data_IF_159946064643
#
_entry.id   IF_159946064643
#
_cell.length_a   1.000
_cell.length_b   1.000
_cell.length_c   1.000
_cell.angle_alpha   90.00
_cell.angle_beta   90.00
_cell.angle_gamma   90.00
#
_symmetry.space_group_name_H-M   'P 1'
#
loop_
_entity.id
_entity.type
_entity.pdbx_description
1 polymer ?
#
# COMPACT_ATOMS: atom_id res chain seq x y z
N UNK A 1 -0.86 -8.31 -1.35
CA UNK A 1 -1.23 -7.24 -0.43
C UNK A 1 -0.85 -6.04 -1.27
N UNK A 2 -2.08 -5.11 -1.20
CA UNK A 2 -1.97 -3.60 -1.91
C UNK A 2 -1.22 -2.48 -1.20
N UNK A 3 -0.69 -1.34 -1.56
CA UNK A 3 0.01 -0.42 -0.69
C UNK A 3 -0.73 0.01 0.44
N UNK A 4 -2.24 0.08 0.31
CA UNK A 4 -3.15 0.42 1.75
C UNK A 4 -3.31 -0.89 2.66
N UNK A 5 -3.00 -2.02 1.86
CA UNK A 5 -3.28 -3.15 3.24
C UNK A 5 -1.83 -3.29 4.07
N UNK A 6 -0.67 -3.30 3.37
CA UNK A 6 0.27 -3.37 3.82
C UNK A 6 0.74 -2.00 4.93
N UNK A 7 1.09 -0.60 4.18
CA UNK A 7 1.34 0.37 5.07
C UNK A 7 0.14 0.75 5.93
N UNK A 8 -0.90 0.57 5.59
CA UNK A 8 -2.06 0.96 6.71
C UNK A 8 -2.82 -0.68 7.31
N UNK A 9 -2.44 -1.70 7.18
CA UNK A 9 -2.40 -2.43 8.00
C UNK A 9 -2.91 -2.53 9.23
N UNK A 10 -1.67 -2.01 9.95
CA UNK A 10 -2.08 -1.31 11.95
C UNK A 10 -3.02 -0.25 11.81
N UNK A 11 -3.27 0.06 11.15
CA UNK A 11 -4.24 1.24 11.17
C UNK A 11 -6.00 0.81 10.99
N UNK A 12 -6.32 -0.14 10.26
CA UNK A 12 -7.40 -0.86 9.99
C UNK A 12 -7.41 -1.51 11.47
N UNK A 13 -6.65 -2.42 11.74
CA UNK A 13 -6.64 -3.43 12.92
C UNK A 13 -6.63 -2.79 14.09
N UNK A 14 -6.42 -1.61 14.19
CA UNK A 14 -6.27 -0.89 15.84
C UNK A 14 -7.95 0.39 15.13
N UNK A 15 -8.75 0.58 14.11
CA UNK A 15 -9.95 0.89 13.82
C UNK A 15 -10.57 -0.11 14.14
N UNK A 16 -10.43 -1.32 14.02
CA UNK A 16 -11.66 -2.27 13.89
C UNK A 16 -11.60 -2.92 15.45
N UNK A 17 -9.95 -3.04 16.53
CA UNK A 17 -9.83 -3.57 17.89
C UNK A 17 -10.96 -2.24 18.92
N UNK A 18 -10.65 -1.13 18.21
CA UNK A 18 -11.68 0.13 18.63
C UNK A 18 -13.16 0.13 18.83
N UNK A 19 -13.47 -1.22 17.92
CA UNK A 19 -14.99 -1.29 17.45
C UNK A 19 -15.07 -2.68 18.21
N UNK A 20 -14.26 -3.33 18.75
CA UNK A 20 -14.45 -4.64 19.71
C UNK A 20 -14.96 -5.69 18.17
N UNK A 21 -14.14 -5.40 17.22
CA UNK A 21 -14.63 -6.25 15.97
C UNK A 21 -12.95 -7.23 16.00
N UNK A 22 -13.13 -8.35 15.74
CA UNK A 22 -12.12 -9.43 15.54
C UNK A 22 -11.56 -9.24 13.96
N UNK A 23 -10.70 -9.16 13.80
CA UNK A 23 -9.88 -9.02 12.54
C UNK A 23 -8.93 -10.26 12.09
N UNK A 24 -9.36 -10.86 10.87
CA UNK A 24 -8.42 -12.24 10.36
C UNK A 24 -7.90 -11.55 9.29
N UNK A 25 -6.46 -12.24 9.07
CA UNK A 25 -5.35 -11.96 8.38
C UNK A 25 -5.40 -13.18 7.02
N UNK A 26 -4.76 -12.79 5.78
CA UNK A 26 -4.85 -13.99 4.96
C UNK A 26 -3.44 -14.36 5.02
N UNK A 27 -2.31 -13.74 5.86
CA UNK A 27 -1.22 -14.08 6.51
C UNK A 27 -0.36 -13.69 5.05
N UNK A 28 0.82 -14.24 4.24
CA UNK A 28 1.75 -14.00 4.17
C UNK A 28 1.74 -14.50 2.47
N UNK A 29 1.99 -14.17 1.37
CA UNK A 29 1.52 -14.37 0.37
C UNK A 29 2.72 -15.72 -0.14
N UNK A 30 1.47 -16.58 -0.87
CA UNK A 30 1.98 -17.71 -1.24
C UNK A 30 1.61 -17.83 -2.86
N UNK A 31 2.36 -19.02 -3.32
CA UNK A 31 2.09 -19.46 -4.90
C UNK A 31 0.66 -19.63 -5.15
N UNK A 32 0.23 -20.24 -4.13
CA UNK A 32 -1.80 -20.78 -4.23
C UNK A 32 -2.37 -19.28 -4.70
N UNK A 33 -2.15 -18.56 -3.07
CA UNK A 33 -2.76 -17.74 -3.60
C UNK A 33 -2.74 -16.49 -4.93
N UNK A 34 -1.51 -16.73 -5.22
CA UNK A 34 -0.98 -15.61 -6.87
C UNK A 34 -1.21 -16.75 -7.39
N UNK A 35 -1.55 -18.30 -7.98
CA UNK A 35 -2.47 -18.84 -8.88
C UNK A 35 -4.01 -18.54 -8.55
N UNK A 36 -4.36 -18.62 -7.65
CA UNK A 36 -5.39 -18.76 -7.05
C UNK A 36 -6.18 -17.20 -7.79
N UNK A 37 -5.36 -15.97 -7.43
CA UNK A 37 -5.82 -14.49 -7.86
C UNK A 37 -5.63 -14.54 -9.48
N UNK A 38 -4.82 -15.10 -9.84
CA UNK A 38 -4.73 -14.95 -11.22
C UNK A 38 -5.77 -15.96 -12.54
N UNK A 39 -6.33 -16.62 -11.47
CA UNK A 39 -7.54 -17.04 -12.14
C UNK A 39 -8.87 -16.56 -11.84
N UNK A 40 -8.51 -15.40 -11.04
CA UNK A 40 -9.87 -14.56 -10.65
C UNK A 40 -10.20 -12.95 -11.13
N UNK A 41 -8.66 -13.07 -11.77
CA UNK A 41 -8.66 -11.89 -12.69
C UNK A 41 -8.42 -11.96 -14.37
N UNK A 42 -8.58 -11.04 -14.89
CA UNK A 42 -8.50 -10.70 -16.63
C UNK A 42 -6.87 -10.60 -16.50
N UNK A 43 -6.57 -10.89 -17.81
CA UNK A 43 -4.99 -11.03 -18.17
C UNK A 43 -4.46 -9.61 -18.28
N UNK A 44 -4.93 -8.16 -18.19
CA UNK A 44 -4.91 -7.08 -18.54
C UNK A 44 -4.51 -6.30 -16.69
N UNK A 45 -5.40 -7.41 -15.69
CA UNK A 45 -4.94 -6.81 -14.45
C UNK A 45 -3.48 -6.88 -13.85
N UNK A 46 -3.07 -5.55 -13.76
CA UNK A 46 -2.07 -5.63 -12.78
C UNK A 46 -1.64 -6.85 -11.51
N UNK A 47 -0.34 -7.31 -11.79
CA UNK A 47 -0.30 -8.20 -10.31
C UNK A 47 -0.92 -8.40 -9.06
N UNK A 48 -0.45 -7.15 -8.46
CA UNK A 48 -0.73 -6.75 -6.96
C UNK A 48 -2.13 -6.64 -7.11
N UNK A 49 -3.58 -6.85 -7.73
CA UNK A 49 -4.60 -6.56 -7.66
C UNK A 49 -4.93 -8.13 -8.03
N UNK A 50 -4.30 -9.07 -8.99
CA UNK A 50 -4.36 -10.27 -8.65
C UNK A 50 -3.83 -10.76 -7.39
N UNK A 51 -3.23 -10.81 -6.71
CA UNK A 51 -2.25 -11.08 -5.35
C UNK A 51 -3.31 -10.97 -4.72
N UNK A 52 -4.23 -9.54 -4.72
CA UNK A 52 -4.75 -8.77 -3.40
C UNK A 52 -6.39 -10.07 -3.50
N UNK A 53 -7.01 -10.19 -4.71
CA UNK A 53 -7.96 -10.68 -5.05
C UNK A 53 -7.51 -12.72 -4.56
N UNK A 54 -6.78 -13.03 -4.40
CA UNK A 54 -6.16 -13.97 -3.83
C UNK A 54 -6.15 -13.85 -2.45
N UNK A 55 -5.72 -13.27 -1.80
CA UNK A 55 -5.32 -13.27 -0.75
C UNK A 55 -7.31 -12.96 0.03
N UNK A 56 -8.16 -12.47 -0.88
CA UNK A 56 -9.54 -11.74 -0.89
C UNK A 56 -10.16 -12.86 -0.54
N UNK A 57 -10.27 -13.90 -1.53
CA UNK A 57 -10.28 -15.24 -1.93
C UNK A 57 -9.98 -16.22 -0.66
N UNK A 58 -8.90 -16.29 -0.32
CA UNK A 58 -8.74 -17.42 0.67
C UNK A 58 -9.10 -17.39 2.00
N UNK A 59 -9.60 -16.03 2.57
CA UNK A 59 -10.59 -15.50 3.34
C UNK A 59 -11.83 -15.92 3.71
N UNK A 60 -12.35 -16.23 2.76
CA UNK A 60 -13.92 -16.91 2.08
C UNK A 60 -14.21 -18.30 2.95
N UNK A 61 -15.01 -18.37 3.61
CA UNK A 61 -15.96 -19.26 4.28
C UNK A 61 -15.09 -19.03 5.90
N UNK A 62 -14.33 -18.50 6.09
CA UNK A 62 -13.27 -18.13 7.15
C UNK A 62 -13.65 -16.72 8.03
N UNK A 63 -13.86 -15.64 7.46
CA UNK A 63 -14.59 -14.81 7.99
C UNK A 63 -16.10 -13.86 7.11
N UNK A 64 -17.04 -13.43 8.43
CA UNK A 64 -18.31 -12.86 7.70
C UNK A 64 -18.17 -11.93 6.84
N UNK A 65 -17.36 -11.18 6.80
CA UNK A 65 -17.15 -10.00 5.56
C UNK A 65 -15.09 -10.06 5.38
N UNK A 66 -15.04 -9.25 3.94
CA UNK A 66 -13.94 -9.02 3.14
C UNK A 66 -13.77 -7.55 3.35
N UNK A 67 -13.02 -7.24 4.47
CA UNK A 67 -12.85 -5.89 4.00
C UNK A 67 -11.95 -5.39 3.40
N UNK A 68 -12.18 -4.07 2.60
CA UNK A 68 -11.34 -3.46 1.34
C UNK A 68 -11.54 -2.02 1.07
N UNK A 69 -10.62 -1.31 1.75
CA UNK A 69 -11.03 0.24 1.84
C UNK A 69 -10.54 0.61 0.29
N UNK A 70 -11.44 1.26 -0.12
CA UNK A 70 -11.63 2.45 -1.13
C UNK A 70 -10.69 3.71 -1.03
N UNK A 71 -9.19 3.70 -1.65
CA UNK A 71 -8.42 4.76 -1.53
C UNK A 71 -8.60 5.21 -2.53
N UNK A 72 -8.67 6.55 -2.66
CA UNK A 72 -8.95 7.71 -3.24
C UNK A 72 -7.89 9.01 -3.67
N UNK A 73 -7.64 8.63 -2.49
CA UNK A 73 -6.85 10.00 -1.63
C UNK A 73 -6.14 9.39 -0.20
N UNK A 74 -4.88 9.58 0.11
CA UNK A 74 -4.42 9.58 1.65
C UNK A 74 -3.51 10.96 1.50
N UNK A 75 -3.60 11.92 1.06
CA UNK A 75 -2.68 13.23 0.99
C UNK A 75 -3.64 14.50 -0.06
N UNK A 76 -3.51 15.04 0.49
CA UNK A 76 -3.98 16.49 -0.34
C UNK A 76 -2.97 16.94 -1.69
N UNK A 77 -3.82 16.94 -2.68
CA UNK A 77 -3.12 17.17 -3.98
C UNK A 77 -2.96 15.46 -4.97
N UNK A 78 -3.00 14.62 -4.08
CA UNK A 78 -2.52 13.47 -4.80
C UNK A 78 -3.49 12.96 -5.01
N UNK A 79 -3.56 11.79 -5.78
CA UNK A 79 -4.58 10.70 -6.24
C UNK A 79 -3.86 9.01 -6.18
N UNK A 80 -4.77 8.61 -5.68
CA UNK A 80 -4.80 6.51 -5.72
C UNK A 80 -4.67 6.43 -7.19
N UNK A 81 -3.90 5.40 -7.40
CA UNK A 81 -3.92 4.62 -8.80
C UNK A 81 -5.11 4.12 -8.76
N UNK A 82 -5.81 4.32 -10.09
CA UNK A 82 -7.65 4.04 -10.81
C UNK A 82 -7.72 2.56 -10.29
N UNK A 83 -6.72 1.55 -10.04
CA UNK A 83 -7.01 0.17 -9.98
C UNK A 83 -7.16 0.27 -8.27
N UNK A 84 -6.62 0.92 -8.17
CA UNK A 84 -6.83 1.13 -5.77
C UNK A 84 -7.81 1.30 -5.72
N UNK A 85 -8.89 2.68 -5.98
CA UNK A 85 -10.02 3.17 -6.31
C UNK A 85 -10.80 2.19 -6.41
N UNK A 86 -10.69 1.28 -7.32
CA UNK A 86 -11.38 0.20 -8.09
C UNK A 86 -11.68 -0.75 -7.21
N UNK A 87 -10.55 -0.82 -6.40
CA UNK A 87 -10.18 -2.25 -6.06
C UNK A 87 -11.63 -2.90 -5.37
N UNK A 88 -12.34 -2.45 -4.26
CA UNK A 88 -13.59 -3.58 -3.66
C UNK A 88 -14.48 -3.63 -4.73
N UNK A 89 -14.52 -2.92 -5.80
CA UNK A 89 -15.69 -3.44 -6.83
C UNK A 89 -15.19 -4.60 -7.60
N UNK A 90 -13.62 -4.55 -7.78
CA UNK A 90 -12.63 -5.91 -8.55
C UNK A 90 -12.70 -7.00 -7.53
N UNK A 91 -12.91 -6.62 -6.47
CA UNK A 91 -13.11 -8.35 -5.63
C UNK A 91 -13.86 -8.52 -5.21
N UNK A 92 -15.54 -7.60 -5.21
CA UNK A 92 -16.15 -8.32 -5.04
C UNK A 92 -16.95 -9.29 -6.47
N UNK A 93 -16.22 -8.54 -7.31
CA UNK A 93 -16.69 -9.12 -8.64
C UNK A 93 -16.16 -10.31 -8.66
N UNK A 94 -14.68 -10.34 -8.45
CA UNK A 94 -13.74 -11.58 -8.92
C UNK A 94 -14.04 -13.13 -7.82
N UNK A 95 -14.95 -12.63 -6.81
CA UNK A 95 -15.37 -13.43 -5.49
C UNK A 95 -16.68 -13.93 -6.06
N UNK A 96 -17.20 -13.43 -6.77
CA UNK A 96 -18.48 -14.11 -7.36
C UNK A 96 -19.55 -14.11 -6.06
N UNK A 97 -19.86 -13.20 -5.02
CA UNK A 97 -20.85 -13.40 -4.08
C UNK A 97 -20.45 -14.74 -3.27
N UNK A 98 -19.37 -15.22 -3.01
CA UNK A 98 -18.52 -15.92 -1.73
C UNK A 98 -18.61 -15.56 -0.99
N UNK A 99 -18.57 -14.50 -0.71
CA UNK A 99 -18.35 -13.05 0.70
C UNK A 99 -18.86 -11.99 0.69
N UNK A 100 -19.82 -11.91 1.31
CA UNK A 100 -20.12 -9.78 1.97
C UNK A 100 -18.57 -9.21 1.31
N UNK A 101 -18.64 -8.15 0.91
CA UNK A 101 -17.74 -7.24 0.92
C UNK A 101 -17.57 -5.71 0.83
N UNK A 102 -17.07 -5.66 2.05
CA UNK A 102 -17.44 -4.50 2.51
C UNK A 102 -16.08 -3.17 2.77
N UNK A 103 -16.49 -1.74 2.55
CA UNK A 103 -14.89 -0.93 2.77
C UNK A 103 -15.74 -0.04 3.17
N UNK A 104 -14.63 1.66 3.39
CA UNK A 104 -14.56 2.73 3.49
C UNK A 104 -14.18 3.34 2.48
N UNK A 105 -14.73 4.54 1.89
CA UNK A 105 -14.17 5.40 1.01
C UNK A 105 -13.61 6.23 1.62
N UNK A 106 -11.76 6.50 1.44
CA UNK A 106 -10.89 7.03 1.96
C UNK A 106 -10.50 8.05 0.96
N UNK A 107 -10.80 9.65 1.18
CA UNK A 107 -10.45 10.77 0.18
C UNK A 107 -10.44 12.07 1.28
N UNK A 108 -8.78 12.21 1.24
CA UNK A 108 -8.16 13.05 2.21
C UNK A 108 -8.11 14.26 1.70
N UNK A 109 -7.70 14.25 0.21
CA UNK A 109 -8.06 15.40 -0.40
C UNK A 109 -9.22 15.91 -0.61
N UNK A 110 -10.18 15.49 -0.10
CA UNK A 110 -11.64 15.84 -0.08
C UNK A 110 -12.08 16.26 1.22
N UNK A 111 -13.50 16.13 1.87
CA UNK A 111 -13.98 16.44 3.04
C UNK A 111 -14.07 15.01 3.07
N UNK A 112 -14.02 14.63 4.67
CA UNK A 112 -14.11 13.38 5.19
C UNK A 112 -15.53 12.88 5.22
N UNK A 113 -16.63 14.64 4.97
CA UNK A 113 -18.31 14.02 4.96
C UNK A 113 -18.24 12.73 3.90
N UNK A 114 -17.47 13.04 2.67
CA UNK A 114 -17.33 11.89 1.67
C UNK A 114 -17.56 10.55 2.29
N UNK A 115 -16.54 10.08 3.25
CA UNK A 115 -16.68 8.89 3.54
C UNK A 115 -17.83 8.58 4.76
N UNK A 116 -19.01 9.41 4.61
CA UNK A 116 -20.13 9.13 5.59
C UNK A 116 -21.11 7.82 5.06
N UNK A 117 -21.57 7.97 3.93
CA UNK A 117 -22.17 6.58 2.72
C UNK A 117 -21.71 5.01 3.51
N UNK A 118 -20.24 5.38 2.86
CA UNK A 118 -19.73 3.49 3.25
C UNK A 118 -19.55 3.64 4.57
N UNK A 119 -19.03 4.67 5.65
CA UNK A 119 -19.28 4.62 7.34
C UNK A 119 -20.82 3.32 7.54
N UNK A 120 -21.55 4.56 6.99
CA UNK A 120 -22.96 3.92 7.25
C UNK A 120 -23.29 2.36 6.81
N UNK A 121 -22.73 2.07 5.67
CA UNK A 121 -22.50 0.70 5.41
C UNK A 121 -22.12 0.03 5.65
N UNK A 122 -20.61 0.15 6.23
CA UNK A 122 -19.74 -0.29 7.08
C UNK A 122 -20.32 -1.03 8.52
N UNK A 123 -20.75 0.30 9.39
CA UNK A 123 -21.44 0.06 10.38
C UNK A 123 -22.57 -0.77 10.69
N UNK A 124 -23.60 -1.10 9.40
CA UNK A 124 -24.62 -2.04 9.50
C UNK A 124 -24.11 -3.68 9.31
N UNK A 125 -23.00 -3.62 8.16
CA UNK A 125 -21.83 -4.96 7.81
C UNK A 125 -21.39 -5.56 9.28
N UNK A 126 -20.90 -4.70 10.12
CA UNK A 126 -20.13 -5.22 11.48
C UNK A 126 -20.69 -5.15 12.45
N UNK A 127 -22.61 -4.76 12.43
CA UNK A 127 -23.51 -4.86 13.67
C UNK A 127 -23.05 -3.57 14.40
N UNK A 128 -22.31 -2.33 13.96
CA UNK A 128 -22.28 -1.60 15.64
C UNK A 128 -22.65 -0.24 15.35
N UNK A 129 -22.76 0.80 16.20
CA UNK A 129 -23.05 2.01 16.05
C UNK A 129 -22.49 2.40 15.37
N UNK A 130 -23.75 3.28 14.36
CA UNK A 130 -22.92 4.24 13.02
C UNK A 130 -21.98 5.35 13.75
N UNK A 131 -22.57 6.16 14.75
CA UNK A 131 -21.65 7.00 15.58
C UNK A 131 -19.97 6.32 15.97
N UNK A 132 -20.08 5.50 16.49
CA UNK A 132 -19.10 4.70 17.54
C UNK A 132 -18.00 4.49 16.29
N UNK A 133 -18.63 4.16 14.70
CA UNK A 133 -18.01 3.98 13.56
C UNK A 133 -17.26 5.06 12.98
N UNK A 134 -17.87 6.46 12.70
CA UNK A 134 -17.80 7.94 12.53
C UNK A 134 -16.77 8.03 13.34
N UNK A 135 -16.99 7.83 14.74
CA UNK A 135 -15.77 8.57 15.83
C UNK A 135 -14.63 8.05 15.55
N UNK A 136 -14.55 6.32 15.51
CA UNK A 136 -13.39 6.12 15.44
C UNK A 136 -12.78 6.09 14.16
N UNK A 137 -13.12 6.14 13.45
CA UNK A 137 -12.82 6.94 11.87
C UNK A 137 -11.80 7.96 11.83
N UNK A 138 -12.83 8.75 12.14
CA UNK A 138 -12.14 10.12 12.76
C UNK A 138 -11.09 10.36 13.46
N UNK A 139 -10.99 9.69 14.51
CA UNK A 139 -10.22 9.31 15.89
C UNK A 139 -8.43 8.49 15.45
N UNK A 140 -8.53 7.57 14.57
CA UNK A 140 -7.58 6.61 14.19
C UNK A 140 -7.52 6.46 13.24
N UNK A 141 -8.46 6.23 12.29
CA UNK A 141 -8.16 5.65 10.84
C UNK A 141 -7.51 7.02 10.02
N UNK A 142 -8.35 8.23 10.25
CA UNK A 142 -8.05 9.51 9.42
C UNK A 142 -6.90 9.79 9.74
N UNK A 143 -6.37 10.02 11.03
CA UNK A 143 -4.78 10.52 11.71
C UNK A 143 -4.03 9.21 11.19
N UNK A 144 -4.29 8.17 11.47
CA UNK A 144 -3.20 7.05 10.63
C UNK A 144 -3.00 6.85 9.59
N UNK A 145 -3.78 6.79 8.71
CA UNK A 145 -3.67 6.74 7.09
C UNK A 145 -3.04 8.47 6.66
N UNK A 146 -3.55 9.43 7.29
CA UNK A 146 -2.36 11.00 7.35
C UNK A 146 -1.30 10.74 7.43
N UNK A 147 -0.86 9.96 8.69
CA UNK A 147 0.79 9.82 9.47
C UNK A 147 1.53 8.88 8.19
N UNK A 148 2.57 9.93 8.18
CA UNK A 148 3.73 9.36 7.54
C UNK A 148 4.64 7.90 8.36
N UNK A 149 4.22 7.33 7.52
CA UNK A 149 4.53 5.84 7.78
C UNK A 149 5.95 5.76 7.68
N UNK A 150 6.99 6.20 7.78
CA UNK A 150 8.55 6.17 8.04
C UNK A 150 9.01 6.30 9.27
N UNK A 151 8.88 4.98 10.21
CA UNK A 151 8.83 5.34 11.44
C UNK A 151 10.53 5.23 12.11
N UNK A 152 11.26 5.32 11.02
CA UNK A 152 12.71 5.37 11.05
C UNK A 152 13.32 6.19 9.41
N UNK A 153 12.71 7.02 9.05
CA UNK A 153 13.38 8.26 7.67
C UNK A 153 14.71 8.90 8.43
N UNK A 154 15.17 8.48 8.52
CA UNK A 154 16.42 8.70 8.12
C UNK A 154 16.89 9.42 7.07
N UNK A 155 17.66 10.13 7.39
CA UNK A 155 18.54 10.87 6.60
C UNK A 155 19.61 10.76 6.99
N UNK A 156 20.66 9.40 6.28
CA UNK A 156 21.97 9.05 7.23
C UNK A 156 23.05 9.94 6.68
N UNK A 157 23.31 10.50 8.01
CA UNK A 157 24.72 11.22 7.69
C UNK A 157 25.46 10.09 7.74
N UNK A 158 25.91 9.69 6.30
CA UNK A 158 26.92 8.50 6.40
C UNK A 158 28.20 9.19 6.24
N UNK A 159 28.66 8.05 7.53
CA UNK A 159 30.10 8.57 7.49
C UNK A 159 31.61 7.52 6.29
N UNK A 160 31.08 8.23 5.22
CA UNK A 160 32.08 7.44 4.20
C UNK A 160 32.95 6.18 4.54
N UNK A 161 33.52 5.56 5.11
CA UNK A 161 34.67 5.50 5.68
C UNK A 161 34.75 3.76 6.23
N UNK A 162 33.67 3.39 6.68
CA UNK A 162 33.37 2.01 7.53
C UNK A 162 31.88 1.53 6.96
N UNK A 163 31.40 2.27 5.97
CA UNK A 163 30.36 1.34 5.85
C UNK A 163 30.34 0.74 3.65
N UNK A 164 29.34 -0.82 4.62
CA UNK A 164 28.84 -1.58 3.43
C UNK A 164 28.04 -0.74 2.04
N UNK A 165 28.70 -1.20 0.59
CA UNK A 165 28.16 -0.29 -0.49
C UNK A 165 26.51 -0.49 -0.43
N UNK A 166 26.04 0.57 -0.74
CA UNK A 166 24.48 0.70 -0.38
C UNK A 166 23.53 0.31 -1.88
N UNK A 167 22.76 -0.60 -2.18
CA UNK A 167 21.90 -1.10 -3.24
C UNK A 167 20.51 0.16 -2.87
N UNK A 168 19.84 0.84 -3.51
CA UNK A 168 18.94 1.46 -3.61
C UNK A 168 17.64 0.74 -4.40
N UNK A 169 16.69 0.57 -3.52
CA UNK A 169 15.43 -0.23 -4.15
C UNK A 169 14.49 0.40 -4.13
N UNK A 170 13.90 0.37 -5.54
CA UNK A 170 12.90 1.48 -5.52
C UNK A 170 11.99 0.46 -5.98
N UNK A 171 10.62 0.62 -5.74
CA UNK A 171 9.04 0.31 -5.85
C UNK A 171 8.33 0.60 -4.93
N UNK A 172 6.94 -0.30 -5.27
CA UNK A 172 5.90 0.06 -4.41
C UNK A 172 6.06 -0.84 -3.13
N UNK A 173 5.53 -0.81 -1.80
CA UNK A 173 5.77 -1.27 -0.54
C UNK A 173 5.41 -2.73 -0.68
N UNK A 174 3.99 -3.07 -1.89
CA UNK A 174 4.09 -4.71 -1.61
C UNK A 174 4.74 -5.13 -2.74
N UNK A 175 5.81 -4.80 -3.68
CA UNK A 175 6.73 -5.52 -4.53
C UNK A 175 7.85 -5.15 -3.81
N UNK A 176 8.03 -4.25 -2.49
CA UNK A 176 9.54 -4.20 -2.07
C UNK A 176 9.39 -5.30 -1.12
N UNK A 177 8.38 -5.23 0.06
CA UNK A 177 8.27 -5.78 1.24
C UNK A 177 7.63 -7.29 0.93
N UNK A 178 7.18 -7.55 0.34
CA UNK A 178 6.78 -8.82 0.00
C UNK A 178 7.79 -9.66 -0.61
N UNK A 179 7.79 -11.05 0.36
CA UNK A 179 8.99 -11.73 0.48
C UNK A 179 9.08 -12.65 -1.29
N UNK A 180 7.76 -12.54 -1.60
CA UNK A 180 7.42 -13.48 -2.84
C UNK A 180 7.40 -12.56 -4.09
N UNK A 181 6.97 -12.02 -4.25
CA UNK A 181 6.30 -10.67 -5.32
C UNK A 181 8.03 -10.42 -5.50
N UNK A 182 9.23 -9.85 -4.41
CA UNK A 182 10.57 -9.72 -4.53
C UNK A 182 11.77 -10.45 -4.90
N UNK A 183 11.11 -11.54 -5.34
CA UNK A 183 12.04 -12.95 -5.32
C UNK A 183 13.30 -12.82 -4.16
N UNK A 184 12.94 -12.69 -2.66
CA UNK A 184 13.65 -12.34 -1.43
C UNK A 184 15.05 -11.49 -2.16
N UNK A 185 14.70 -10.11 -2.54
CA UNK A 185 15.78 -9.33 -3.56
C UNK A 185 16.58 -8.71 -2.06
N UNK A 186 15.69 -8.39 -1.27
CA UNK A 186 16.47 -7.36 -0.02
C UNK A 186 16.90 -8.47 0.56
N UNK A 187 16.83 -9.61 1.13
CA UNK A 187 17.57 -11.11 1.46
C UNK A 187 19.09 -10.89 1.12
N UNK A 188 18.40 -11.32 -0.43
CA UNK A 188 19.97 -11.58 -1.47
C UNK A 188 20.70 -10.64 -1.27
N UNK A 189 20.59 -9.34 -1.46
CA UNK A 189 21.70 -8.15 -1.41
C UNK A 189 22.06 -8.11 -0.08
N UNK A 190 21.30 -8.17 0.91
CA UNK A 190 22.35 -7.98 2.33
C UNK A 190 22.70 -9.45 2.44
N UNK A 191 22.75 -10.55 2.22
CA UNK A 191 23.45 -11.70 2.15
C UNK A 191 24.90 -11.64 1.23
N UNK A 192 25.17 -10.72 0.20
CA UNK A 192 25.88 -10.51 -0.60
C UNK A 192 26.90 -9.28 -0.21
N UNK A 193 26.43 -8.87 0.88
CA UNK A 193 27.38 -7.95 1.75
C UNK A 193 26.74 -6.43 1.42
N UNK A 194 25.57 -6.32 0.56
CA UNK A 194 25.16 -4.82 0.64
C UNK A 194 24.45 -4.39 1.99
N UNK A 195 24.13 -3.18 2.12
CA UNK A 195 23.20 -2.39 2.80
C UNK A 195 22.03 -1.77 2.00
N UNK A 196 20.70 -2.37 2.19
CA UNK A 196 19.50 -1.62 1.34
C UNK A 196 19.01 -0.66 2.09
N UNK A 197 18.77 0.43 0.71
CA UNK A 197 17.79 1.65 1.27
C UNK A 197 16.97 1.64 0.16
N UNK A 198 15.34 2.08 0.64
CA UNK A 198 14.10 2.04 -0.36
C UNK A 198 13.87 3.08 -0.05
N UNK A 199 12.44 3.80 -0.50
CA UNK A 199 11.72 4.95 -0.78
C UNK A 199 11.21 5.11 0.75
N UNK A 200 11.07 4.10 1.53
CA UNK A 200 9.96 3.94 2.85
C UNK A 200 11.47 4.43 3.82
N UNK A 201 12.76 4.81 3.40
CA UNK A 201 13.87 4.91 4.49
C UNK A 201 14.02 6.70 4.56
N UNK A 202 13.42 7.40 3.28
CA UNK A 202 13.47 9.00 3.73
C UNK A 202 12.19 9.22 3.62
N UNK A 203 12.41 10.54 4.82
CA UNK A 203 10.91 11.01 5.16
C UNK A 203 10.15 11.51 3.70
N UNK A 204 8.43 11.25 4.00
CA UNK A 204 8.11 11.67 2.81
C UNK A 204 8.17 12.93 2.01
N UNK A 205 8.17 13.68 3.16
CA UNK A 205 8.42 15.69 2.96
C UNK A 205 9.33 15.74 1.81
N UNK A 206 10.76 14.97 2.28
CA UNK A 206 11.61 15.26 1.62
C UNK A 206 11.58 14.60 0.00
N UNK A 207 10.91 13.35 0.10
CA UNK A 207 10.70 12.82 -1.23
C UNK A 207 9.69 13.90 -2.27
N UNK A 208 8.70 14.51 -1.58
CA UNK A 208 8.19 15.05 -2.15
C UNK A 208 8.67 16.20 -2.98
N UNK A 209 9.66 17.17 -1.74
CA UNK A 209 10.26 18.19 -2.64
C UNK A 209 11.63 17.60 -3.61
N UNK A 210 11.74 16.44 -3.43
CA UNK A 210 12.06 16.06 -4.81
C UNK A 210 11.83 15.14 -6.23
N UNK A 211 10.45 15.67 -5.58
CA UNK A 211 10.26 14.63 -6.68
C UNK A 211 9.54 15.41 -8.04
N UNK A 212 9.77 16.77 -7.92
CA UNK A 212 9.94 18.23 -8.68
C UNK A 212 11.08 17.64 -9.47
N UNK A 213 11.61 17.64 -10.82
CA UNK A 213 10.36 18.08 -11.74
C UNK A 213 9.48 17.45 -12.58
N UNK A 214 9.33 16.44 -11.91
CA UNK A 214 8.75 15.42 -12.87
C UNK A 214 6.75 15.44 -12.02
N UNK A 215 6.90 16.38 -11.16
CA UNK A 215 5.22 16.58 -10.44
C UNK A 215 4.32 17.11 -11.34
N UNK A 216 4.37 17.46 -11.85
CA UNK A 216 3.81 18.47 -12.78
C UNK A 216 2.53 17.68 -13.88
N UNK A 217 3.69 16.36 -14.04
CA UNK A 217 3.29 15.12 -15.16
C UNK A 217 2.45 14.06 -14.10
N UNK A 218 2.82 13.86 -13.27
CA UNK A 218 2.37 12.99 -12.15
C UNK A 218 1.54 13.31 -10.72
N UNK A 219 0.72 13.00 -10.49
CA UNK A 219 -0.16 13.34 -9.11
C UNK A 219 -0.50 12.07 -8.51
N UNK A 220 0.06 10.49 -9.02
CA UNK A 220 -0.24 9.71 -8.55
C UNK A 220 0.83 9.50 -7.21
N UNK A 221 0.49 8.93 -6.31
CA UNK A 221 1.37 9.41 -4.46
C UNK A 221 2.21 8.74 -4.85
N UNK A 222 2.05 6.95 -5.23
CA UNK A 222 3.00 5.98 -5.33
C UNK A 222 4.64 6.52 -6.21
N UNK A 223 3.92 7.46 -7.19
CA UNK A 223 4.67 7.66 -8.44
C UNK A 223 5.84 8.50 -7.90
N UNK A 224 5.43 9.67 -7.27
CA UNK A 224 5.76 10.65 -6.57
C UNK A 224 6.72 10.23 -5.47
N UNK A 225 6.51 9.00 -4.95
CA UNK A 225 7.09 8.56 -3.65
C UNK A 225 8.65 7.64 -4.29
N UNK A 226 8.64 7.08 -5.21
CA UNK A 226 9.39 6.60 -6.10
C UNK A 226 10.26 7.45 -7.20
N UNK A 227 10.23 8.37 -7.46
CA UNK A 227 11.05 9.54 -8.45
C UNK A 227 11.11 10.77 -7.33
N UNK A 228 10.25 10.76 -6.39
CA UNK A 228 11.24 11.56 -5.61
C UNK A 228 12.61 11.09 -4.94
N UNK A 229 12.48 9.46 -4.45
CA UNK A 229 13.84 8.63 -3.86
C UNK A 229 14.72 8.70 -4.86
N UNK A 230 14.19 8.26 -6.27
CA UNK A 230 15.45 8.11 -6.52
C UNK A 230 16.13 9.53 -7.11
N UNK A 231 15.99 10.33 -7.18
CA UNK A 231 16.30 11.71 -6.79
C UNK A 231 17.01 11.71 -5.83
N UNK A 232 16.74 11.58 -4.58
CA UNK A 232 17.74 11.79 -3.68
C UNK A 232 18.58 10.88 -3.32
N UNK A 233 18.55 9.81 -3.97
CA UNK A 233 19.22 8.17 -3.94
C UNK A 233 20.73 8.87 -5.23
N UNK A 234 20.30 8.93 -5.82
CA UNK A 234 21.18 9.35 -7.22
C UNK A 234 22.45 10.30 -6.78
N UNK A 235 21.89 11.46 -5.65
CA UNK A 235 22.62 12.47 -5.18
C UNK A 235 23.60 12.34 -4.30
N UNK A 236 23.50 10.71 -3.64
CA UNK A 236 23.92 9.72 -1.96
C UNK A 236 25.08 9.32 -3.38
N UNK A 237 26.68 9.60 -2.77
CA UNK A 237 27.53 9.38 -3.16
C UNK A 237 28.37 7.64 -2.98
N UNK A 238 27.80 7.24 -1.46
CA UNK A 238 27.02 5.98 -1.17
C UNK A 238 26.65 5.49 -1.60
N UNK A 239 25.41 5.37 -2.77
CA UNK A 239 24.64 4.52 -3.86
C UNK A 239 25.58 4.14 -4.39
N UNK A 240 25.87 2.68 -4.78
CA UNK A 240 26.52 2.10 -5.67
C UNK A 240 25.76 1.48 -7.00
N UNK A 241 24.95 1.58 -6.40
CA UNK A 241 23.30 0.93 -7.43
C UNK A 241 22.29 0.90 -7.41
N UNK A 242 21.11 1.52 -8.36
CA UNK A 242 19.91 1.45 -7.87
C UNK A 242 18.91 -0.48 -8.45
N UNK A 243 18.14 -0.15 -8.16
CA UNK A 243 17.14 -1.74 -8.25
C UNK A 243 15.59 -1.36 -8.37
N UNK A 244 14.74 -1.57 -9.65
CA UNK A 244 13.92 -0.52 -9.70
C UNK A 244 12.45 -2.46 -9.80
N UNK A 245 11.79 -2.79 -8.69
CA UNK A 245 10.97 -3.50 -8.68
C UNK A 245 9.16 -2.72 -9.47
N UNK A 246 9.29 -3.54 -10.48
CA UNK A 246 7.77 -2.93 -11.18
C UNK A 246 6.93 -4.17 -11.09
N UNK A 247 6.00 -4.02 -10.64
CA UNK A 247 4.59 -5.28 -10.95
C UNK A 247 4.02 -5.04 -12.92
N UNK A 248 4.01 -6.50 -13.16
CA UNK A 248 3.49 -6.84 -14.45
C UNK A 248 2.06 -5.57 -14.70
N UNK A 249 2.59 -5.16 -15.85
CA UNK A 249 0.79 -4.31 -16.19
C UNK A 249 0.48 -3.43 -15.19
N UNK A 250 1.38 -3.06 -14.86
CA UNK A 250 1.30 -1.93 -13.59
C UNK A 250 1.52 -0.09 -14.65
N UNK A 251 0.25 0.56 -14.55
CA UNK A 251 0.60 1.29 -15.39
C UNK A 251 1.19 2.99 -15.04
N UNK A 252 1.42 3.26 -13.48
CA UNK A 252 1.81 4.21 -13.17
C UNK A 252 3.24 3.72 -13.18
N UNK A 253 4.03 2.19 -12.64
CA UNK A 253 5.55 2.41 -13.17
C UNK A 253 5.86 2.72 -14.90
N UNK A 254 4.76 2.20 -15.81
CA UNK A 254 5.05 2.74 -17.03
C UNK A 254 5.24 4.12 -17.16
N UNK A 255 4.73 4.64 -16.38
CA UNK A 255 5.01 6.61 -16.79
C UNK A 255 5.86 6.91 -16.08
N UNK A 256 6.84 6.09 -14.91
CA UNK A 256 7.57 6.55 -14.09
C UNK A 256 9.14 6.19 -15.00
#
# INVERSE_FOLDING_TARGET
>A
MTKTSFEHRRVWEKFFAALGVKTLSSGKTTNDIIRYGVSLCSNETCLPVKVFAGHAASLCGRADCIFVPRCMSVCKGEKSCPKLCGLPDVVRLSLKNKAPVTGVTVDLDKSVKESGKSLSALSETIGRNKRSVESAFLRIAVPGLAAENSPNAFIPEFNRARERPVIAVLGHPYMIFDELLSMGLIKKLTSAGYRVLTPYDIKRSVRRANACPFAGRSFYETGLDILGAFNVFRKMDIVAGMVYLTPFACGVDSIA
#
